data_IF_745168615819
#
_entry.id   IF_745168615819
#
_cell.length_a   1.000
_cell.length_b   1.000
_cell.length_c   1.000
_cell.angle_alpha   90.00
_cell.angle_beta   90.00
_cell.angle_gamma   90.00
#
_symmetry.space_group_name_H-M   'P 1'
#
loop_
_entity.id
_entity.type
_entity.pdbx_description
1 polymer ?
#
# COMPACT_ATOMS: atom_id res chain seq x y z
N UNK A 1 11.17 12.51 15.22
CA UNK A 1 11.42 12.12 14.57
C UNK A 1 11.37 10.37 14.36
N UNK A 2 12.72 10.11 15.51
CA UNK A 2 12.97 8.56 15.54
C UNK A 2 11.38 7.96 16.10
N UNK A 3 10.98 8.63 17.03
CA UNK A 3 9.86 8.10 17.66
C UNK A 3 8.79 7.95 16.56
N UNK A 4 8.95 8.91 15.80
CA UNK A 4 7.34 9.02 14.66
C UNK A 4 7.41 7.66 13.77
N UNK A 5 8.62 7.38 13.43
CA UNK A 5 9.24 6.27 12.25
C UNK A 5 8.81 5.10 13.18
N UNK A 6 9.33 4.88 14.35
CA UNK A 6 8.98 3.87 15.08
C UNK A 6 7.77 3.05 14.80
N UNK A 7 6.59 4.63 15.32
CA UNK A 7 5.18 4.62 15.48
C UNK A 7 4.64 4.29 13.96
N UNK A 8 5.22 4.71 12.86
CA UNK A 8 4.73 4.48 11.64
C UNK A 8 5.04 2.93 10.84
N UNK A 9 6.22 2.58 11.32
CA UNK A 9 6.56 1.16 11.03
C UNK A 9 5.78 -0.09 11.58
N UNK A 10 5.34 0.33 12.95
CA UNK A 10 4.44 -0.38 13.68
C UNK A 10 3.25 -0.48 13.16
N UNK A 11 2.52 0.28 12.83
CA UNK A 11 1.33 0.68 11.87
C UNK A 11 1.31 0.03 10.18
N UNK A 12 2.26 0.12 9.81
CA UNK A 12 2.16 -0.76 8.79
C UNK A 12 2.22 -2.43 8.97
N UNK A 13 2.96 -2.60 9.84
CA UNK A 13 2.67 -3.89 10.62
C UNK A 13 0.95 -4.74 10.80
N UNK A 14 0.38 -3.42 11.53
CA UNK A 14 -0.62 -4.12 12.31
C UNK A 14 -1.97 -4.03 11.31
N UNK A 15 -2.35 -3.29 10.29
CA UNK A 15 -3.15 -3.07 9.09
C UNK A 15 -3.52 -4.29 8.53
N UNK A 16 -2.78 -5.50 8.59
CA UNK A 16 -2.62 -6.18 7.97
C UNK A 16 -3.60 -6.58 6.52
N UNK A 17 -5.02 -6.46 7.08
CA UNK A 17 -6.12 -6.69 6.34
C UNK A 17 -6.78 -5.35 5.20
N UNK A 18 -6.01 -4.20 5.54
CA UNK A 18 -6.95 -2.81 5.01
C UNK A 18 -5.77 -2.37 4.02
N UNK A 19 -5.23 -2.98 2.83
CA UNK A 19 -4.05 -2.75 1.88
C UNK A 19 -4.16 -1.31 1.73
N UNK A 20 -5.39 -0.47 1.36
CA UNK A 20 -5.87 0.81 1.86
C UNK A 20 -4.91 1.89 2.91
N UNK A 21 -4.91 0.85 3.77
CA UNK A 21 -4.60 1.87 5.38
C UNK A 21 -2.74 1.62 5.51
N UNK A 22 -2.54 0.60 5.10
CA UNK A 22 -1.13 0.27 4.97
C UNK A 22 -0.07 1.03 3.92
N UNK A 23 -0.98 1.32 2.51
CA UNK A 23 -0.62 2.14 2.09
C UNK A 23 -0.28 3.53 2.35
N UNK A 24 -1.76 4.34 2.75
CA UNK A 24 -1.62 5.60 3.81
C UNK A 24 -0.66 5.64 4.57
N UNK A 25 -0.15 4.92 5.50
CA UNK A 25 0.52 4.57 6.88
C UNK A 25 2.50 4.32 6.12
N UNK A 26 2.71 4.53 4.90
CA UNK A 26 3.60 3.73 4.28
C UNK A 26 4.11 5.26 3.54
N UNK A 27 2.71 6.15 3.23
CA UNK A 27 3.05 7.57 2.30
C UNK A 27 3.68 8.20 3.22
N UNK A 28 2.94 8.35 4.22
CA UNK A 28 3.17 9.18 5.47
C UNK A 28 4.38 8.82 6.62
N UNK A 29 5.10 7.80 6.11
CA UNK A 29 6.46 7.87 6.81
C UNK A 29 7.57 8.05 5.39
N UNK A 30 7.00 7.76 3.91
CA UNK A 30 7.79 8.85 3.20
C UNK A 30 7.99 10.47 3.24
N UNK A 31 7.11 11.14 3.40
CA UNK A 31 6.81 12.57 4.12
C UNK A 31 7.67 12.79 5.15
N UNK A 32 7.51 11.93 5.96
CA UNK A 32 8.84 12.18 7.22
C UNK A 32 10.21 12.16 7.19
N UNK A 33 10.51 10.89 5.96
CA UNK A 33 11.71 10.89 5.08
C UNK A 33 12.27 11.79 4.70
N UNK A 34 11.03 12.71 3.62
CA UNK A 34 10.97 13.65 2.99
C UNK A 34 11.61 14.74 3.96
N UNK A 35 10.88 15.08 5.17
CA UNK A 35 10.88 15.96 6.00
C UNK A 35 12.53 16.55 6.63
N UNK A 36 12.76 15.02 7.16
CA UNK A 36 14.44 14.84 7.70
C UNK A 36 15.28 15.23 6.60
N UNK A 37 15.00 14.29 5.73
CA UNK A 37 16.04 15.17 4.34
C UNK A 37 16.20 17.00 4.44
N UNK A 38 15.06 17.44 4.20
CA UNK A 38 15.03 18.89 4.55
C UNK A 38 15.11 19.73 5.25
N UNK A 39 15.51 19.03 6.70
CA UNK A 39 15.75 19.38 7.78
C UNK A 39 17.67 19.39 7.92
N UNK A 40 17.77 17.88 7.46
CA UNK A 40 19.36 18.28 6.88
C UNK A 40 20.55 18.69 6.29
N UNK A 41 20.24 20.10 6.45
CA UNK A 41 20.77 21.93 5.74
C UNK A 41 22.15 20.83 4.88
N UNK A 42 22.12 20.32 3.68
CA UNK A 42 23.24 20.28 3.49
C UNK A 42 22.80 19.95 1.39
N UNK A 43 24.01 20.68 0.63
CA UNK A 43 23.48 21.13 -0.60
C UNK A 43 23.13 20.05 -1.18
N UNK A 44 24.08 18.75 -1.03
CA UNK A 44 24.09 17.71 -1.76
C UNK A 44 22.38 16.72 -1.83
N UNK A 45 21.52 17.24 -0.60
CA UNK A 45 20.21 16.86 0.20
C UNK A 45 19.11 17.20 -1.34
N UNK A 46 19.51 18.48 -1.93
CA UNK A 46 18.32 19.14 -3.16
C UNK A 46 18.47 18.27 -4.13
N UNK A 47 19.23 17.46 -4.82
CA UNK A 47 19.64 16.64 -6.04
C UNK A 47 18.58 15.38 -5.71
N UNK A 48 18.89 15.09 -4.50
CA UNK A 48 18.67 13.69 -3.54
C UNK A 48 16.82 13.96 -3.31
N UNK A 49 16.15 14.93 -2.48
CA UNK A 49 15.18 15.19 -2.85
C UNK A 49 14.16 15.32 -4.03
N UNK A 50 15.20 15.84 -5.52
CA UNK A 50 14.81 16.13 -6.93
C UNK A 50 14.16 14.19 -6.96
N UNK A 51 15.42 13.68 -6.89
CA UNK A 51 14.88 12.39 -7.21
C UNK A 51 13.96 11.00 -6.85
N UNK A 52 13.73 11.67 -5.33
CA UNK A 52 13.27 11.00 -3.88
C UNK A 52 11.40 10.79 -4.30
N UNK A 53 10.94 12.10 -4.59
CA UNK A 53 9.78 12.50 -5.38
C UNK A 53 9.45 11.52 -6.53
N UNK A 54 9.59 11.42 -7.27
CA UNK A 54 9.10 10.46 -8.53
C UNK A 54 9.15 9.08 -8.04
N UNK A 55 10.11 8.92 -7.36
CA UNK A 55 10.16 7.55 -6.96
C UNK A 55 9.27 7.40 -5.79
N UNK A 56 8.32 7.82 -4.94
CA UNK A 56 7.17 7.49 -4.38
C UNK A 56 6.32 7.74 -4.55
N UNK A 57 6.40 8.25 -5.69
CA UNK A 57 4.99 8.77 -6.98
C UNK A 57 4.86 7.20 -7.42
N UNK A 58 5.90 6.44 -8.20
CA UNK A 58 6.64 5.12 -8.53
C UNK A 58 5.68 3.94 -8.10
N UNK A 59 6.51 4.47 -6.91
CA UNK A 59 5.65 2.82 -5.75
C UNK A 59 4.98 3.34 -5.06
N UNK A 60 3.96 4.38 -5.11
CA UNK A 60 2.36 4.78 -4.45
C UNK A 60 1.55 3.64 -5.88
N UNK A 61 1.90 4.58 -7.09
CA UNK A 61 0.87 3.92 -8.27
C UNK A 61 1.24 2.42 -8.44
N UNK A 62 2.47 1.78 -8.12
CA UNK A 62 2.69 0.30 -8.27
C UNK A 62 1.73 -0.42 -7.30
N UNK A 63 1.89 -0.01 -5.83
CA UNK A 63 0.82 -0.29 -4.75
C UNK A 63 -0.48 -0.28 -5.13
N UNK A 64 -1.03 0.77 -5.90
CA UNK A 64 -2.58 1.15 -5.83
C UNK A 64 -2.54 -0.05 -7.28
N UNK A 65 -2.05 -0.10 -8.40
CA UNK A 65 -1.79 -1.13 -8.90
C UNK A 65 -2.22 -2.54 -8.85
N UNK A 66 -1.62 -2.89 -7.93
CA UNK A 66 -1.44 -4.16 -6.90
C UNK A 66 -2.84 -4.83 -6.61
N UNK A 67 -3.20 -3.55 -5.73
CA UNK A 67 -4.41 -3.53 -5.08
C UNK A 67 -5.72 -3.99 -5.96
N UNK A 68 -5.50 -3.23 -7.79
CA UNK A 68 -6.57 -3.38 -8.33
C UNK A 68 -6.25 -4.31 -8.46
N UNK A 69 -5.39 -5.42 -9.16
CA UNK A 69 -5.25 -6.82 -8.79
C UNK A 69 -5.51 -8.23 -8.36
N UNK A 70 -5.43 -7.16 -6.69
CA UNK A 70 -6.01 -8.22 -5.36
C UNK A 70 -7.04 -8.21 -5.76
N UNK A 71 -7.96 -7.31 -5.76
CA UNK A 71 -9.72 -6.92 -5.69
C UNK A 71 -10.29 -7.81 -6.60
N UNK A 72 -9.53 -7.89 -8.31
CA UNK A 72 -9.72 -8.73 -9.16
C UNK A 72 -9.68 -10.45 -8.96
N UNK A 73 -8.98 -10.45 -7.83
CA UNK A 73 -8.90 -11.96 -7.98
C UNK A 73 -10.10 -12.67 -6.96
N UNK A 74 -9.91 -11.40 -5.53
CA UNK A 74 -10.95 -12.12 -4.58
C UNK A 74 -12.52 -11.97 -4.94
N UNK A 75 -12.68 -10.85 -5.94
CA UNK A 75 -13.88 -11.04 -6.66
C UNK A 75 -14.46 -12.00 -7.63
N UNK A 76 -13.24 -12.98 -8.23
CA UNK A 76 -13.18 -14.05 -9.15
C UNK A 76 -13.35 -15.39 -8.58
N UNK A 77 -12.81 -15.46 -7.08
CA UNK A 77 -13.00 -16.61 -6.35
C UNK A 77 -14.64 -16.85 -5.34
N UNK A 78 -14.83 -15.49 -5.03
CA UNK A 78 -16.47 -15.47 -4.87
C UNK A 78 -17.26 -16.05 -5.68
N UNK A 79 -17.03 -15.21 -7.04
CA UNK A 79 -18.27 -15.75 -7.97
C UNK A 79 -18.39 -17.04 -8.31
N UNK A 80 -16.86 -17.76 -8.25
CA UNK A 80 -16.80 -19.03 -8.89
C UNK A 80 -17.29 -20.24 -7.80
N UNK A 81 -16.97 -19.53 -6.68
CA UNK A 81 -17.97 -20.32 -5.13
C UNK A 81 -19.28 -20.33 -5.68
N UNK A 82 -20.01 -19.29 -5.40
CA UNK A 82 -21.04 -19.34 -5.69
C UNK A 82 -21.99 -19.74 -6.86
N UNK A 83 -21.30 -19.90 -8.00
CA UNK A 83 -21.52 -21.00 -9.23
C UNK A 83 -21.75 -22.38 -8.83
N UNK A 84 -20.65 -22.43 -8.42
CA UNK A 84 -20.33 -23.92 -8.00
C UNK A 84 -21.30 -24.09 -6.98
N UNK A 85 -21.80 -23.57 -5.89
CA UNK A 85 -23.01 -23.70 -4.99
C UNK A 85 -24.11 -23.57 -5.61
N UNK A 86 -24.56 -22.48 -6.35
CA UNK A 86 -25.97 -22.73 -7.47
C UNK A 86 -25.89 -23.72 -8.29
N UNK A 87 -24.73 -24.52 -8.40
CA UNK A 87 -24.94 -25.84 -10.03
C UNK A 87 -25.48 -26.66 -8.74
N UNK A 88 -24.78 -26.62 -7.47
CA UNK A 88 -24.63 -27.81 -6.84
C UNK A 88 -25.89 -28.40 -6.06
N UNK A 89 -26.96 -27.01 -6.07
CA UNK A 89 -28.39 -26.98 -5.53
C UNK A 89 -29.34 -27.36 -6.38
N UNK A 90 -28.98 -27.27 -7.56
CA UNK A 90 -29.93 -27.31 -8.96
C UNK A 90 -29.73 -28.77 -9.41
N UNK A 91 -29.55 -29.84 -8.56
CA UNK A 91 -29.38 -30.93 -9.35
C UNK A 91 -31.06 -31.84 -8.49
N UNK A 92 -32.10 -32.01 -9.50
CA UNK A 92 -33.33 -32.68 -9.10
C UNK A 92 -32.91 -34.06 -8.79
N UNK A 93 -33.39 -34.52 -7.42
CA UNK A 93 -34.02 -35.71 -7.19
C UNK A 93 -35.00 -36.56 -8.15
#
# INVERSE_FOLDING_TARGET
MKMMVMIMMMSIMWWRNHILLMLISAEMLLIIAMMSMINSHNQNSSFLLMLFLPLSVTLASMGMSMMILSSRVNNKTSTLFMLTFANNNNIPH
#
